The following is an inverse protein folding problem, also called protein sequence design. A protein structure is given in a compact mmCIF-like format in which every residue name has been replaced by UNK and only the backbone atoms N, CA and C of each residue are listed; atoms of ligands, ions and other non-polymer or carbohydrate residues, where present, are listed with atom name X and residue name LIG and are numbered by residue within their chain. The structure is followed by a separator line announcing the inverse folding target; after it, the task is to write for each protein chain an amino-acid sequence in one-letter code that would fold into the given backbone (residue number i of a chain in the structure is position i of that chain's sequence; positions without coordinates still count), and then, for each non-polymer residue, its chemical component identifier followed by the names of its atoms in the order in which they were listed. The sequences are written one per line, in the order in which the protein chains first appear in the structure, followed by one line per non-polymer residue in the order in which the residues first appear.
data_IF_411074120288
#
_entry.id   IF_411074120288
#
_cell.length_a   1.000
_cell.length_b   1.000
_cell.length_c   1.000
_cell.angle_alpha   90.00
_cell.angle_beta   90.00
_cell.angle_gamma   90.00
#
_symmetry.space_group_name_H-M   'P 1'
#
loop_
_entity.id
_entity.type
_entity.pdbx_description
1 polymer ?
#
# COMPACT_ATOMS: atom_id res chain seq x y z
N UNK A 1 -17.29 -26.73 -10.91
CA UNK A 1 -16.81 -26.11 -10.09
C UNK A 1 -15.48 -25.29 -10.43
N UNK A 2 -15.82 -24.33 -10.90
CA UNK A 2 -14.82 -23.66 -11.68
C UNK A 2 -14.13 -22.58 -10.42
N UNK A 3 -13.15 -22.80 -10.07
CA UNK A 3 -12.56 -22.02 -8.66
C UNK A 3 -11.87 -20.97 -10.29
N UNK A 4 -12.11 -19.91 -9.98
CA UNK A 4 -11.57 -18.72 -10.73
C UNK A 4 -10.05 -18.28 -10.05
N UNK A 5 -9.48 -18.83 -10.12
CA UNK A 5 -8.05 -18.25 -9.74
C UNK A 5 -8.14 -16.79 -10.39
N UNK A 6 -8.36 -15.40 -9.50
CA UNK A 6 -7.85 -14.47 -9.90
C UNK A 6 -6.49 -14.33 -10.36
N UNK A 7 -6.07 -13.24 -11.55
CA UNK A 7 -5.08 -13.29 -12.05
C UNK A 7 -4.37 -12.29 -10.86
N UNK A 8 -3.20 -12.85 -10.60
CA UNK A 8 -2.62 -11.96 -9.66
C UNK A 8 -1.45 -10.97 -10.69
N UNK A 9 -2.69 -9.54 -11.13
CA UNK A 9 -1.83 -9.13 -11.70
C UNK A 9 -0.34 -8.63 -10.74
N UNK A 10 0.21 -7.52 -11.08
CA UNK A 10 1.61 -7.07 -10.62
C UNK A 10 0.99 -6.71 -9.35
N UNK A 11 0.97 -7.63 -8.11
CA UNK A 11 0.52 -7.70 -6.95
C UNK A 11 0.99 -5.87 -6.55
N UNK A 12 0.11 -4.86 -6.43
CA UNK A 12 0.16 -3.82 -5.88
C UNK A 12 0.92 -4.05 -4.22
N UNK A 13 1.45 -3.21 -3.72
CA UNK A 13 2.36 -3.03 -2.59
C UNK A 13 1.34 -3.19 -1.65
N UNK A 14 1.71 -4.24 -0.36
CA UNK A 14 0.75 -4.44 0.35
C UNK A 14 0.52 -3.04 1.26
N UNK A 15 -0.45 -3.23 2.16
CA UNK A 15 -0.70 -1.88 2.90
C UNK A 15 1.10 -2.11 4.13
N UNK A 16 1.19 -3.02 4.56
CA UNK A 16 2.79 -3.36 4.78
C UNK A 16 4.16 -3.02 4.36
N UNK A 17 3.89 -2.45 2.77
CA UNK A 17 5.22 -2.51 2.34
C UNK A 17 5.16 -0.80 1.82
N UNK A 18 3.56 -0.45 1.53
CA UNK A 18 3.53 0.94 1.34
C UNK A 18 4.00 1.73 2.80
N UNK A 19 3.59 1.22 3.92
CA UNK A 19 4.18 1.77 5.33
C UNK A 19 5.38 1.97 5.55
N UNK A 20 6.17 0.93 4.98
CA UNK A 20 7.68 0.87 5.32
C UNK A 20 7.99 1.68 4.29
N UNK A 21 7.58 1.97 3.34
CA UNK A 21 8.36 3.16 2.43
C UNK A 21 7.89 4.20 2.77
N UNK A 22 6.91 4.74 3.30
CA UNK A 22 6.36 5.76 4.63
C UNK A 22 7.63 6.08 5.01
N UNK A 23 7.65 4.91 5.83
CA UNK A 23 8.74 5.20 7.66
C UNK A 23 10.53 5.44 6.71
N UNK A 24 10.61 5.11 5.84
CA UNK A 24 12.06 4.94 4.86
C UNK A 24 12.16 6.59 4.57
N UNK A 25 11.05 6.94 4.03
CA UNK A 25 10.73 8.26 3.20
C UNK A 25 11.02 9.52 4.14
N UNK A 26 10.38 9.07 5.83
CA UNK A 26 10.29 10.25 6.93
C UNK A 26 11.98 9.95 7.27
N UNK A 27 12.67 8.92 7.60
CA UNK A 27 13.43 8.93 8.08
C UNK A 27 14.82 9.17 7.21
N UNK A 28 15.22 9.15 5.90
CA UNK A 28 15.89 9.30 5.20
C UNK A 28 15.65 10.59 4.54
N UNK A 29 14.57 11.68 5.04
CA UNK A 29 15.06 12.76 5.00
C UNK A 29 16.11 13.51 5.21
N UNK A 30 17.10 14.39 4.18
CA UNK A 30 18.52 14.65 4.43
C UNK A 30 18.05 16.36 4.95
N UNK A 31 16.70 16.91 4.31
CA UNK A 31 16.96 18.36 4.34
C UNK A 31 15.25 18.44 4.97
N UNK A 32 15.27 19.87 5.59
CA UNK A 32 14.07 20.65 6.51
C UNK A 32 13.08 20.67 5.32
N UNK A 33 13.30 20.36 4.07
CA UNK A 33 12.13 20.32 2.94
C UNK A 33 11.41 18.77 2.97
N UNK A 34 9.80 19.14 3.26
CA UNK A 34 8.92 17.66 3.14
C UNK A 34 8.80 17.02 1.57
N UNK A 35 9.08 16.30 1.64
CA UNK A 35 8.46 15.46 0.45
C UNK A 35 7.56 15.22 0.29
N UNK A 36 6.37 16.00 0.30
CA UNK A 36 4.92 16.34 -0.06
C UNK A 36 4.52 15.00 -0.83
N UNK A 37 4.94 15.55 -2.12
CA UNK A 37 4.50 14.49 -3.51
C UNK A 37 4.51 12.90 -3.35
N UNK A 38 5.93 12.74 -2.67
CA UNK A 38 6.09 11.19 -2.42
C UNK A 38 5.36 11.23 -1.05
N UNK A 39 5.27 11.63 -0.29
CA UNK A 39 4.69 11.03 0.59
C UNK A 39 2.95 10.92 -0.15
N UNK A 40 1.97 11.57 -0.29
CA UNK A 40 1.09 11.32 -0.61
C UNK A 40 0.59 10.80 -1.62
N UNK A 41 1.78 10.14 -2.82
CA UNK A 41 1.46 9.19 -3.36
C UNK A 41 1.97 7.69 -2.52
N UNK A 42 2.36 7.78 -1.43
CA UNK A 42 2.58 6.68 -0.96
C UNK A 42 1.57 6.57 0.02
N UNK A 43 0.71 7.88 0.84
CA UNK A 43 -0.52 7.43 1.27
C UNK A 43 -1.56 7.21 0.10
N UNK A 44 -1.99 7.23 -0.82
CA UNK A 44 -2.97 6.64 -1.85
C UNK A 44 -2.65 5.65 -1.86
N UNK A 45 -1.48 4.86 -2.37
CA UNK A 45 -1.22 3.50 -2.08
C UNK A 45 -1.31 2.62 -0.95
N UNK A 46 -1.07 3.41 0.58
CA UNK A 46 -1.52 2.56 1.62
C UNK A 46 -3.22 2.60 1.79
N UNK A 47 -3.86 3.26 1.34
CA UNK A 47 -5.22 3.59 1.69
C UNK A 47 -5.64 3.13 0.53
N UNK A 48 -5.34 2.30 -0.68
CA UNK A 48 -5.64 1.43 -1.55
C UNK A 48 -5.20 -0.05 -0.88
N UNK A 49 -4.70 -0.34 -0.67
CA UNK A 49 -4.04 -1.57 -0.34
C UNK A 49 -4.70 -1.96 1.06
N UNK A 50 -5.15 -1.20 2.37
CA UNK A 50 -5.16 -1.25 3.31
C UNK A 50 -7.34 -1.14 3.05
N UNK A 51 -7.39 -0.93 2.34
CA UNK A 51 -8.56 -0.90 1.14
C UNK A 51 -9.36 -2.46 1.18
N UNK A 52 -8.43 -2.79 0.30
CA UNK A 52 -8.92 -3.97 -0.27
C UNK A 52 -8.44 -5.29 0.19
N UNK A 53 -7.46 -4.81 1.77
CA UNK A 53 -6.90 -5.80 2.63
C UNK A 53 -8.03 -6.29 3.40
N UNK A 54 -8.70 -5.17 4.21
CA UNK A 54 -10.21 -4.97 4.82
C UNK A 54 -11.16 -5.54 4.21
N UNK A 55 -11.05 -5.62 3.05
CA UNK A 55 -12.51 -5.86 2.18
C UNK A 55 -12.01 -7.83 1.89
N UNK A 56 -10.96 -8.14 1.39
CA UNK A 56 -10.23 -9.57 1.32
C UNK A 56 -10.71 -10.46 2.83
N UNK A 57 -10.50 -9.78 4.21
CA UNK A 57 -10.84 -10.01 5.17
C UNK A 57 -12.32 -10.61 5.65
N UNK A 58 -12.83 -9.30 5.52
CA UNK A 58 -14.24 -9.26 5.12
C UNK A 58 -15.23 -10.26 4.37
N UNK A 59 -14.44 -10.68 3.15
CA UNK A 59 -15.17 -11.58 2.30
C UNK A 59 -14.65 -12.82 2.65
N UNK A 60 -13.70 -13.47 3.65
CA UNK A 60 -13.18 -14.22 4.10
C UNK A 60 -13.80 -15.07 5.33
N UNK A 61 -14.92 -14.50 5.85
CA UNK A 61 -15.93 -14.37 7.37
C UNK A 61 -17.01 -14.95 6.85
#
# INVERSE_FOLDING_TARGET
MYTTLRPVGPARPSAAEANEAIRHLVETRVDDEWPSEAYEFLLEEWAAASRAEIAEVAAAQ
#
